data_IF_057797614691
#
_entry.id   IF_057797614691
#
_cell.length_a   1.000
_cell.length_b   1.000
_cell.length_c   1.000
_cell.angle_alpha   90.00
_cell.angle_beta   90.00
_cell.angle_gamma   90.00
#
_symmetry.space_group_name_H-M   'P 1'
#
loop_
_entity.id
_entity.type
_entity.pdbx_description
1 polymer ?
#
# COMPACT_ATOMS: atom_id res chain seq x y z
N UNK A 1 36.22 -23.80 -23.29
CA UNK A 1 36.05 -24.21 -22.41
C UNK A 1 35.03 -22.78 -21.18
N UNK A 2 33.82 -22.30 -22.08
CA UNK A 2 33.42 -21.39 -21.09
C UNK A 2 32.28 -21.93 -20.32
N UNK A 3 32.34 -21.29 -18.77
CA UNK A 3 31.20 -21.90 -18.20
C UNK A 3 29.61 -20.94 -17.91
N UNK A 4 28.72 -21.88 -18.71
CA UNK A 4 26.98 -21.64 -18.84
C UNK A 4 26.96 -21.57 -16.91
N UNK A 5 26.59 -20.26 -16.73
CA UNK A 5 26.19 -19.79 -15.34
C UNK A 5 24.44 -20.43 -15.60
N UNK A 6 24.54 -21.36 -15.13
CA UNK A 6 23.34 -22.28 -15.03
C UNK A 6 22.31 -21.29 -14.03
N UNK A 7 21.64 -19.86 -14.25
CA UNK A 7 20.78 -19.22 -13.74
C UNK A 7 19.43 -20.42 -13.46
N UNK A 8 19.70 -21.07 -11.98
CA UNK A 8 18.82 -21.90 -12.12
C UNK A 8 17.12 -21.06 -11.33
N UNK A 9 16.60 -20.61 -12.27
CA UNK A 9 15.40 -20.45 -11.82
C UNK A 9 14.82 -21.23 -10.19
N UNK A 10 15.43 -20.61 -9.31
CA UNK A 10 14.66 -21.37 -8.08
C UNK A 10 13.14 -21.09 -7.56
N UNK A 11 12.75 -22.03 -8.20
CA UNK A 11 10.89 -21.62 -8.17
C UNK A 11 10.32 -21.87 -6.65
N UNK A 12 9.78 -20.89 -5.98
CA UNK A 12 9.75 -20.92 -4.98
C UNK A 12 8.62 -21.86 -4.13
N UNK A 13 9.11 -22.22 -4.01
CA UNK A 13 8.87 -23.73 -2.72
C UNK A 13 7.51 -23.12 -1.81
N UNK A 14 5.80 -23.49 -2.38
CA UNK A 14 5.01 -23.08 -1.37
C UNK A 14 4.19 -24.20 -1.10
N UNK A 15 3.82 -24.21 0.40
CA UNK A 15 2.41 -25.05 0.41
C UNK A 15 1.01 -24.43 0.42
N UNK A 16 0.12 -25.50 0.30
CA UNK A 16 -1.32 -25.18 0.01
C UNK A 16 -2.01 -25.76 1.32
N UNK A 17 -3.69 -25.37 1.57
CA UNK A 17 -4.04 -26.37 2.13
C UNK A 17 -5.11 -26.80 1.42
N UNK A 18 -5.34 -28.06 1.02
CA UNK A 18 -5.84 -28.60 -0.15
C UNK A 18 -7.89 -28.55 0.14
N UNK A 19 -8.03 -27.97 1.43
CA UNK A 19 -9.37 -27.86 1.82
C UNK A 19 -9.61 -26.55 1.49
N UNK A 20 -8.81 -25.49 1.35
CA UNK A 20 -9.33 -24.61 0.66
C UNK A 20 -9.78 -24.30 -0.80
N UNK A 21 -9.32 -25.34 -1.15
CA UNK A 21 -9.94 -25.60 -2.91
C UNK A 21 -10.90 -26.24 -2.62
N UNK A 22 -11.11 -27.28 -1.51
CA UNK A 22 -12.78 -28.53 -1.94
C UNK A 22 -13.62 -27.46 -1.39
N UNK A 23 -13.39 -26.86 -0.29
CA UNK A 23 -14.48 -25.48 0.06
C UNK A 23 -14.90 -24.67 -0.66
N UNK A 24 -13.90 -24.04 -1.32
CA UNK A 24 -14.31 -23.32 -2.29
C UNK A 24 -15.39 -24.21 -3.98
N UNK A 25 -14.63 -25.38 -4.34
CA UNK A 25 -15.59 -26.07 -4.72
C UNK A 25 -17.32 -26.22 -4.70
N UNK A 26 -17.17 -26.64 -2.91
CA UNK A 26 -18.54 -26.82 -2.52
C UNK A 26 -19.51 -25.23 -2.68
N UNK A 27 -18.90 -24.34 -1.98
CA UNK A 27 -19.45 -23.40 -1.57
C UNK A 27 -20.07 -22.79 -3.34
N UNK A 28 -19.61 -22.97 -4.53
CA UNK A 28 -19.87 -23.05 -5.99
C UNK A 28 -21.13 -23.55 -5.98
N UNK A 29 -21.02 -25.01 -5.51
CA UNK A 29 -21.79 -25.77 -6.24
C UNK A 29 -23.56 -25.55 -4.84
N UNK A 30 -22.84 -25.40 -3.78
CA UNK A 30 -24.17 -24.88 -3.01
C UNK A 30 -25.18 -23.91 -3.55
N UNK A 31 -24.08 -22.54 -3.73
CA UNK A 31 -24.56 -21.29 -4.22
C UNK A 31 -25.32 -21.49 -5.50
N UNK A 32 -25.34 -22.62 -6.57
CA UNK A 32 -26.09 -22.68 -7.38
C UNK A 32 -27.57 -22.73 -7.53
N UNK A 33 -27.73 -23.20 -5.82
CA UNK A 33 -28.92 -23.33 -5.71
C UNK A 33 -29.94 -21.97 -5.42
N UNK A 34 -28.84 -20.94 -5.28
CA UNK A 34 -29.68 -19.27 -4.68
C UNK A 34 -30.03 -18.61 -6.23
N UNK A 35 -30.75 -17.85 -6.17
CA UNK A 35 -31.01 -16.75 -7.20
C UNK A 35 -30.08 -15.81 -6.79
N UNK A 36 -29.60 -15.28 -8.20
CA UNK A 36 -28.60 -14.28 -8.39
C UNK A 36 -28.44 -13.34 -7.90
N UNK A 37 -29.57 -12.86 -6.93
CA UNK A 37 -30.04 -11.57 -6.61
C UNK A 37 -29.36 -11.53 -4.98
N UNK A 38 -29.52 -12.65 -4.72
CA UNK A 38 -29.01 -13.19 -3.46
C UNK A 38 -27.72 -13.87 -3.07
N UNK A 39 -26.84 -13.98 -4.53
CA UNK A 39 -25.42 -14.81 -4.52
C UNK A 39 -24.70 -13.57 -4.12
N UNK A 40 -25.29 -12.27 -4.90
CA UNK A 40 -24.38 -11.31 -4.77
C UNK A 40 -24.38 -10.54 -3.51
N UNK A 41 -24.84 -10.76 -2.49
CA UNK A 41 -25.14 -10.58 -0.81
C UNK A 41 -24.37 -11.32 0.02
N UNK A 42 -23.85 -12.47 -0.67
CA UNK A 42 -23.28 -13.22 0.03
C UNK A 42 -21.46 -12.47 0.55
N UNK A 43 -21.56 -12.43 1.80
CA UNK A 43 -19.50 -12.45 1.39
C UNK A 43 -18.63 -13.46 1.74
N UNK A 44 -18.48 -14.36 0.16
CA UNK A 44 -17.36 -15.39 0.16
C UNK A 44 -16.17 -15.60 1.05
N UNK A 45 -15.94 -14.89 1.25
CA UNK A 45 -14.46 -15.08 2.08
C UNK A 45 -14.81 -15.21 3.76
N UNK A 46 -16.01 -14.70 4.15
CA UNK A 46 -16.03 -15.05 5.55
C UNK A 46 -17.88 -16.54 5.23
N UNK A 47 -17.48 -16.94 4.11
CA UNK A 47 -18.00 -18.58 4.07
C UNK A 47 -16.86 -19.12 4.66
N UNK A 48 -15.98 -19.07 3.63
CA UNK A 48 -14.38 -20.09 3.55
C UNK A 48 -13.83 -19.92 4.64
N UNK A 49 -13.86 -18.80 5.40
CA UNK A 49 -13.18 -18.66 6.80
C UNK A 49 -13.99 -19.80 7.88
N UNK A 50 -15.63 -19.28 7.62
CA UNK A 50 -16.00 -20.15 8.50
C UNK A 50 -15.95 -21.96 8.62
N UNK A 51 -16.30 -22.14 7.13
CA UNK A 51 -15.89 -23.39 7.20
C UNK A 51 -14.72 -24.17 7.05
N UNK A 52 -14.04 -23.06 6.83
CA UNK A 52 -12.44 -24.16 6.81
C UNK A 52 -11.86 -23.72 8.86
N UNK A 53 -12.13 -23.10 9.37
CA UNK A 53 -12.04 -22.93 10.76
C UNK A 53 -13.13 -24.08 11.63
N UNK A 54 -13.61 -25.41 10.94
CA UNK A 54 -14.55 -26.45 11.33
C UNK A 54 -13.93 -27.64 10.51
N UNK A 55 -12.94 -27.86 9.71
CA UNK A 55 -12.40 -28.80 8.79
C UNK A 55 -11.12 -29.10 8.98
N UNK A 56 -10.48 -29.66 9.19
CA UNK A 56 -9.11 -30.57 9.01
C UNK A 56 -8.30 -29.83 7.93
N UNK A 57 -7.38 -29.51 8.63
CA UNK A 57 -6.40 -28.85 7.44
C UNK A 57 -5.45 -30.15 6.86
N UNK A 58 -5.41 -29.80 5.06
CA UNK A 58 -4.69 -31.05 4.05
C UNK A 58 -4.03 -30.24 3.42
N UNK A 59 -2.56 -29.95 4.42
CA UNK A 59 -1.33 -29.40 3.44
C UNK A 59 -0.73 -30.04 2.30
N UNK A 60 -0.30 -29.50 1.35
CA UNK A 60 0.77 -30.41 0.63
C UNK A 60 1.44 -29.22 -0.03
N UNK A 61 3.04 -29.78 -0.20
CA UNK A 61 4.01 -28.80 -0.63
C UNK A 61 4.53 -29.09 -2.37
N UNK A 62 4.10 -30.78 -2.62
CA UNK A 62 4.33 -31.01 -4.07
C UNK A 62 2.97 -31.40 -4.61
N UNK A 63 3.49 -31.84 -6.02
CA UNK A 63 1.91 -31.83 -6.86
C UNK A 63 1.19 -33.31 -6.56
N UNK A 64 2.23 -34.50 -6.27
CA UNK A 64 1.48 -35.58 -5.73
C UNK A 64 1.01 -35.43 -4.77
N UNK A 65 1.49 -34.74 -3.66
CA UNK A 65 0.83 -34.54 -1.96
C UNK A 65 -0.45 -33.81 -2.30
N UNK A 66 -0.51 -32.85 -3.14
CA UNK A 66 -1.94 -31.91 -3.17
C UNK A 66 -2.94 -33.04 -4.66
N UNK A 67 -2.65 -33.89 -5.29
CA UNK A 67 -3.57 -35.04 -5.34
C UNK A 67 -3.98 -35.96 -4.37
N UNK A 68 -2.86 -36.31 -3.56
CA UNK A 68 -3.00 -37.28 -2.34
C UNK A 68 -3.97 -36.81 -1.94
N UNK A 69 -3.91 -35.53 -1.52
CA UNK A 69 -4.77 -35.01 -0.39
C UNK A 69 -6.10 -34.37 -0.78
N UNK A 70 -6.17 -34.33 -1.94
CA UNK A 70 -7.64 -33.84 -2.69
C UNK A 70 -8.15 -35.20 -2.92
N UNK A 71 -7.97 -36.48 -3.37
CA UNK A 71 -8.25 -37.90 -2.87
C UNK A 71 -8.97 -38.19 -1.74
N UNK A 72 -8.13 -37.77 -0.77
CA UNK A 72 -8.20 -37.69 0.61
C UNK A 72 -9.52 -36.86 0.89
N UNK A 73 -9.16 -35.77 0.47
CA UNK A 73 -10.59 -34.75 1.13
C UNK A 73 -12.19 -34.97 0.39
N UNK A 74 -12.12 -35.93 -1.14
CA UNK A 74 -13.29 -36.20 -1.71
C UNK A 74 -13.75 -37.22 -0.99
N UNK A 75 -13.00 -38.11 -0.32
CA UNK A 75 -13.53 -39.51 -0.09
C UNK A 75 -13.78 -39.43 1.66
N UNK A 76 -13.07 -38.72 2.26
CA UNK A 76 -12.84 -39.15 3.66
C UNK A 76 -13.88 -37.73 4.35
N UNK A 77 -13.68 -36.75 3.80
CA UNK A 77 -14.30 -34.73 4.04
C UNK A 77 -15.96 -34.72 3.93
N UNK A 78 -15.85 -35.04 2.40
CA UNK A 78 -17.21 -34.43 2.01
C UNK A 78 -18.27 -34.29 2.47
N UNK A 79 -18.90 -35.56 3.05
CA UNK A 79 -20.08 -34.75 4.17
C UNK A 79 -19.75 -33.67 4.43
N UNK A 80 -18.63 -33.62 5.55
CA UNK A 80 -18.56 -32.73 6.20
C UNK A 80 -17.88 -31.11 6.20
N UNK A 81 -17.15 -31.18 5.09
CA UNK A 81 -17.26 -30.06 4.18
C UNK A 81 -18.71 -29.58 3.59
N UNK A 82 -19.82 -30.33 3.14
CA UNK A 82 -20.93 -30.23 2.48
C UNK A 82 -21.99 -29.42 4.08
N UNK A 83 -21.30 -30.05 4.97
CA UNK A 83 -22.29 -29.67 6.54
C UNK A 83 -21.48 -28.15 6.99
N UNK A 84 -20.63 -27.97 6.74
CA UNK A 84 -19.49 -26.89 7.17
C UNK A 84 -20.09 -25.34 6.49
N UNK A 85 -20.23 -25.68 5.15
CA UNK A 85 -20.50 -25.30 3.98
C UNK A 85 -22.07 -24.39 4.26
N UNK A 86 -22.76 -25.32 4.36
CA UNK A 86 -24.02 -25.08 4.38
C UNK A 86 -24.25 -24.48 6.22
N UNK A 87 -23.56 -24.72 6.74
CA UNK A 87 -23.54 -23.76 8.31
C UNK A 87 -23.17 -22.12 8.04
N UNK A 88 -22.29 -22.21 7.27
CA UNK A 88 -21.43 -21.05 6.96
C UNK A 88 -22.58 -20.57 5.98
N UNK A 89 -23.23 -20.72 5.47
CA UNK A 89 -24.37 -20.21 4.59
C UNK A 89 -25.36 -19.57 5.09
N UNK A 90 -26.33 -20.49 6.24
CA UNK A 90 -26.72 -20.00 7.01
C UNK A 90 -26.89 -19.20 7.93
N UNK A 91 -25.65 -19.04 8.21
CA UNK A 91 -24.73 -18.20 9.23
C UNK A 91 -24.81 -16.54 8.73
N UNK A 92 -24.06 -16.52 7.49
CA UNK A 92 -23.66 -15.28 6.79
C UNK A 92 -25.35 -14.72 6.26
N UNK A 93 -26.30 -15.47 6.05
CA UNK A 93 -27.48 -15.02 5.46
C UNK A 93 -28.36 -14.37 6.61
N UNK A 94 -28.23 -14.94 7.68
CA UNK A 94 -28.77 -14.50 9.13
C UNK A 94 -28.43 -13.19 9.30
N UNK A 95 -26.90 -12.95 9.07
CA UNK A 95 -26.10 -11.96 9.59
C UNK A 95 -25.38 -10.62 8.43
N UNK A 96 -26.01 -10.49 7.36
CA UNK A 96 -25.24 -9.68 5.97
C UNK A 96 -25.25 -8.75 6.31
N UNK A 97 -25.64 -7.75 7.71
CA UNK A 97 -24.89 -6.79 8.00
C UNK A 97 -23.57 -6.21 9.05
N UNK A 98 -22.68 -7.30 9.17
CA UNK A 98 -21.49 -7.33 9.44
C UNK A 98 -20.44 -6.68 9.40
N UNK A 99 -20.50 -5.63 9.47
CA UNK A 99 -19.59 -4.41 9.56
C UNK A 99 -18.12 -4.81 10.39
N UNK A 100 -17.06 -5.49 9.10
CA UNK A 100 -16.26 -6.14 9.89
C UNK A 100 -14.92 -5.59 8.87
N UNK A 101 -14.08 -5.07 9.26
CA UNK A 101 -12.84 -4.31 8.23
C UNK A 101 -12.20 -4.95 7.83
N UNK A 102 -12.21 -5.52 6.42
CA UNK A 102 -11.45 -6.64 5.90
C UNK A 102 -10.01 -6.89 6.11
N UNK A 103 -9.52 -8.32 6.08
CA UNK A 103 -7.93 -8.34 6.21
C UNK A 103 -7.56 -7.66 4.49
N UNK A 104 -6.42 -6.77 4.97
CA UNK A 104 -5.80 -6.66 3.33
C UNK A 104 -4.82 -7.64 2.93
N UNK A 105 -4.54 -8.02 1.88
CA UNK A 105 -3.53 -8.92 1.00
C UNK A 105 -2.51 -8.21 0.93
N UNK A 106 -1.68 -9.46 0.89
CA UNK A 106 -0.08 -8.99 1.15
C UNK A 106 0.32 -8.15 -0.39
N UNK A 107 -0.52 -8.49 -1.04
CA UNK A 107 -0.03 -7.88 -2.69
C UNK A 107 -0.81 -6.19 -2.22
N UNK A 108 -1.14 -5.66 -2.00
CA UNK A 108 -1.85 -4.65 -1.34
C UNK A 108 -1.20 -3.91 -0.41
N UNK A 109 -0.86 -4.31 0.73
CA UNK A 109 0.11 -3.92 1.29
C UNK A 109 1.66 -3.85 0.92
N UNK A 110 1.97 -3.97 -0.40
CA UNK A 110 3.12 -4.08 -1.31
C UNK A 110 3.13 -3.28 -1.74
N UNK A 111 1.91 -3.17 -2.35
CA UNK A 111 1.67 -2.02 -3.34
C UNK A 111 1.74 -0.61 -2.79
N UNK A 112 1.11 -0.81 -1.51
CA UNK A 112 1.12 0.54 -0.95
C UNK A 112 2.33 0.99 -0.14
N UNK A 113 3.39 -0.08 -0.16
CA UNK A 113 4.34 0.13 0.55
C UNK A 113 5.39 0.25 -0.65
N UNK A 114 5.24 0.47 -2.12
CA UNK A 114 6.09 0.97 -3.15
C UNK A 114 5.49 2.02 -3.40
N UNK A 115 4.00 2.60 -3.07
CA UNK A 115 3.56 3.80 -3.75
C UNK A 115 3.93 5.02 -2.42
N UNK A 116 3.95 4.33 -1.54
CA UNK A 116 4.94 5.33 -0.24
C UNK A 116 6.31 5.58 -0.29
N UNK A 117 6.87 4.84 -0.92
CA UNK A 117 8.18 4.67 -1.12
C UNK A 117 8.49 5.46 -2.59
N UNK A 118 8.01 5.40 -3.26
CA UNK A 118 7.92 6.36 -4.99
C UNK A 118 7.82 7.80 -4.00
N UNK A 119 6.54 7.93 -3.08
CA UNK A 119 6.19 9.25 -2.76
C UNK A 119 7.43 9.89 -1.77
N UNK A 120 8.02 9.08 -1.50
CA UNK A 120 9.81 9.63 -0.23
C UNK A 120 10.47 9.77 -0.96
N UNK A 121 11.07 8.74 -2.28
CA UNK A 121 11.84 9.58 -3.12
C UNK A 121 11.44 10.46 -3.58
N UNK A 122 10.25 11.16 -4.55
CA UNK A 122 9.84 12.19 -5.24
C UNK A 122 9.95 13.52 -4.01
N UNK A 123 9.32 13.15 -2.77
CA UNK A 123 9.66 14.08 -2.02
C UNK A 123 11.13 14.69 -1.76
N UNK A 124 12.17 13.89 -1.57
CA UNK A 124 13.52 13.77 -1.30
C UNK A 124 13.95 14.53 -2.65
N UNK A 125 13.80 14.38 -4.01
CA UNK A 125 14.58 14.83 -5.03
C UNK A 125 13.47 16.13 -5.17
N UNK A 126 12.30 16.84 -4.77
CA UNK A 126 11.77 18.12 -4.45
C UNK A 126 12.38 18.56 -3.41
N UNK A 127 12.69 18.33 -2.22
CA UNK A 127 13.48 19.07 -1.55
C UNK A 127 15.01 18.98 -1.71
N UNK A 128 15.57 18.34 -2.54
CA UNK A 128 16.98 18.71 -3.50
C UNK A 128 17.26 19.89 -4.08
N UNK A 129 15.84 19.89 -5.23
CA UNK A 129 15.74 20.51 -6.31
C UNK A 129 15.45 22.08 -5.75
N UNK A 130 14.84 21.81 -4.69
CA UNK A 130 14.28 23.43 -4.51
C UNK A 130 15.40 24.23 -2.99
N UNK A 131 16.57 23.32 -2.78
CA UNK A 131 17.45 23.61 -1.83
C UNK A 131 17.11 24.27 -0.73
N UNK A 132 16.21 23.10 -0.22
CA UNK A 132 15.39 23.41 1.33
C UNK A 132 16.61 22.46 1.95
N UNK A 133 17.55 21.48 1.19
CA UNK A 133 18.09 20.24 1.97
C UNK A 133 19.53 20.41 1.59
N UNK A 134 20.94 20.24 2.31
CA UNK A 134 22.01 20.80 1.46
C UNK A 134 22.34 19.02 0.97
N UNK A 135 22.09 18.93 -0.17
CA UNK A 135 22.06 17.02 -0.76
C UNK A 135 23.08 15.83 -0.45
N UNK A 136 23.68 16.35 1.07
CA UNK A 136 24.49 15.21 1.41
C UNK A 136 24.61 15.72 2.88
N UNK A 137 24.47 14.49 3.67
CA UNK A 137 24.39 13.20 3.66
C UNK A 137 22.96 13.17 4.52
N UNK A 138 21.79 13.28 3.94
CA UNK A 138 20.62 12.61 4.36
C UNK A 138 19.78 11.79 3.92
N UNK A 139 20.14 10.78 4.01
CA UNK A 139 19.03 9.77 2.84
C UNK A 139 17.54 10.03 3.47
N UNK A 140 17.03 10.60 2.68
CA UNK A 140 15.13 10.86 2.90
C UNK A 140 14.81 9.43 3.49
N UNK A 141 14.65 9.14 4.64
CA UNK A 141 14.23 7.41 5.11
C UNK A 141 13.05 8.35 6.02
N UNK A 142 11.82 7.22 6.47
CA UNK A 142 10.62 7.27 7.19
C UNK A 142 11.45 7.05 8.29
N UNK A 143 12.38 7.20 9.11
CA UNK A 143 13.10 7.45 11.01
C UNK A 143 13.43 8.96 10.76
N UNK A 144 13.71 9.46 9.48
CA UNK A 144 13.99 11.03 9.28
C UNK A 144 12.86 11.92 8.66
N UNK A 145 11.78 11.49 8.48
CA UNK A 145 10.81 12.15 7.28
C UNK A 145 10.84 13.50 8.21
N UNK A 146 10.43 12.94 9.04
CA UNK A 146 9.29 14.55 9.84
C UNK A 146 10.23 15.51 10.19
N UNK A 147 11.45 15.23 10.66
CA UNK A 147 12.56 16.32 11.41
C UNK A 147 13.29 16.93 9.85
N UNK A 148 13.52 16.24 8.73
CA UNK A 148 13.99 16.88 7.39
C UNK A 148 12.83 17.84 7.06
N UNK A 149 11.23 17.36 7.20
CA UNK A 149 10.15 18.03 6.37
C UNK A 149 10.42 19.08 7.62
N UNK A 150 10.68 19.42 8.62
CA UNK A 150 9.88 20.09 9.82
C UNK A 150 11.12 21.84 9.66
N UNK A 151 12.78 20.62 9.21
CA UNK A 151 13.33 21.46 8.68
C UNK A 151 13.43 22.56 7.48
N UNK A 152 12.90 22.13 6.32
CA UNK A 152 12.86 22.26 5.26
C UNK A 152 11.58 23.55 5.26
N UNK A 153 10.73 23.14 5.74
CA UNK A 153 9.56 24.14 6.51
C UNK A 153 9.74 25.75 7.33
N UNK A 154 10.74 25.48 7.90
CA UNK A 154 11.61 26.66 8.93
C UNK A 154 12.52 27.25 7.96
N UNK A 155 13.07 26.12 7.33
CA UNK A 155 14.10 27.14 6.04
C UNK A 155 12.80 28.15 4.65
N UNK A 156 11.96 27.57 4.83
CA UNK A 156 10.78 28.81 4.11
C UNK A 156 11.07 29.64 4.32
N UNK A 157 9.47 29.51 5.43
CA UNK A 157 9.46 30.81 6.46
C UNK A 157 10.08 31.74 6.41
N UNK A 158 11.40 31.61 7.09
CA UNK A 158 12.76 32.16 6.95
C UNK A 158 13.29 33.07 6.28
N UNK A 159 13.52 32.34 4.86
CA UNK A 159 13.68 32.79 3.70
C UNK A 159 12.49 33.93 3.05
N UNK A 160 10.98 33.62 3.28
CA UNK A 160 10.06 34.30 3.13
C UNK A 160 10.07 35.70 4.03
N UNK A 161 10.13 35.76 5.00
CA UNK A 161 10.39 36.74 6.46
C UNK A 161 11.32 37.86 5.97
N UNK A 162 12.84 36.98 5.71
CA UNK A 162 14.06 38.00 4.85
C UNK A 162 13.86 38.92 3.55
N UNK A 163 12.57 38.29 3.01
CA UNK A 163 12.44 38.83 1.65
C UNK A 163 11.30 40.41 1.71
N UNK A 164 10.50 40.24 3.15
CA UNK A 164 9.79 41.37 3.29
C UNK A 164 10.67 42.10 3.92
N UNK A 165 11.07 42.08 4.66
CA UNK A 165 12.36 43.01 5.80
C UNK A 165 12.89 43.91 4.59
N UNK A 166 13.55 43.24 3.89
CA UNK A 166 14.30 44.05 2.49
C UNK A 166 13.70 44.79 1.54
N UNK A 167 12.41 43.94 1.76
CA UNK A 167 11.44 45.03 0.56
C UNK A 167 11.26 46.65 1.48
N UNK A 168 11.19 46.43 2.86
CA UNK A 168 11.11 47.75 3.63
C UNK A 168 11.83 48.37 3.21
N UNK A 169 13.51 48.07 3.38
CA UNK A 169 14.18 48.70 3.64
C UNK A 169 14.42 49.44 2.22
N UNK A 170 13.76 49.12 0.83
CA UNK A 170 14.18 49.76 -0.54
C UNK A 170 13.27 51.07 -1.23
N UNK A 171 11.92 50.61 -0.13
CA UNK A 171 10.87 52.12 -0.47
C UNK A 171 11.26 52.94 0.39
N UNK A 172 12.28 53.07 1.64
CA UNK A 172 12.73 54.24 2.41
C UNK A 172 14.05 54.97 1.90
N UNK A 173 14.40 54.23 0.80
CA UNK A 173 15.63 54.68 0.04
C UNK A 173 15.97 55.32 -1.20
N UNK A 174 14.75 56.03 -1.75
CA UNK A 174 14.05 56.41 -3.43
C UNK A 174 13.55 57.81 -2.80
N UNK A 175 13.54 58.42 -1.66
CA UNK A 175 13.15 59.71 -1.31
C UNK A 175 14.22 60.34 -1.03
N UNK A 176 15.43 60.59 -0.67
CA UNK A 176 16.57 61.11 -0.48
C UNK A 176 17.89 61.57 -1.92
N UNK A 177 17.63 61.26 -2.82
CA UNK A 177 18.40 61.54 -3.92
C UNK A 177 17.61 62.70 -4.94
N UNK A 178 16.60 63.35 -4.49
CA UNK A 178 15.97 64.46 -5.27
C UNK A 178 16.02 65.62 -5.10
N UNK A 179 17.40 65.99 -3.91
CA UNK A 179 17.18 67.22 -3.46
C UNK A 179 18.93 67.78 -3.23
N UNK A 180 19.58 67.94 -4.40
CA UNK A 180 20.51 68.70 -4.75
C UNK A 180 20.61 69.01 -6.21
N UNK A 181 19.88 70.69 -6.04
CA UNK A 181 19.78 71.33 -7.19
C UNK A 181 20.55 71.90 -8.13
N UNK A 182 20.93 71.62 -9.45
CA UNK A 182 22.38 72.27 -9.81
C UNK A 182 21.66 73.50 -9.97
N UNK A 183 22.46 74.81 -9.55
CA UNK A 183 22.62 76.10 -9.41
C UNK A 183 24.46 76.44 -9.23
N UNK A 184 24.80 76.65 -10.80
CA UNK A 184 24.95 78.14 -11.37
C UNK A 184 25.67 77.77 -12.64
N UNK A 185 25.45 79.10 -13.40
CA UNK A 185 26.07 79.13 -14.63
C UNK A 185 27.58 80.00 -14.71
N UNK A 186 27.69 79.75 -16.10
CA UNK A 186 28.71 80.98 -16.04
C UNK A 186 30.51 80.92 -16.35
N UNK A 187 31.35 81.34 -17.28
CA UNK A 187 31.67 82.64 -17.86
C UNK A 187 32.66 81.84 -18.97
N UNK A 188 32.40 82.49 -20.37
CA UNK A 188 33.30 82.58 -21.28
C UNK A 188 34.10 81.53 -21.60
#
# INVERSE_FOLDING_TARGET
MMNRKDNSFKTEQIYQNIMEVLVKEEIQRQLKIYPAQIRSSFNIVEIEAYALNRLPVLYASSEKGRDMQKEIGKQKYRKEIGIAVRRALATVEKNPKRHSKPLVSFSEIESKCREAQSALEMLEDLLIQTQLIDGYPTDLSWDNLVSVVEKALKRLYWKENKKSDSRNFKEEEIDEESSLGWDSSFIS
#
